data_IF_213142961759
#
_entry.id   IF_213142961759
#
_cell.length_a   1.000
_cell.length_b   1.000
_cell.length_c   1.000
_cell.angle_alpha   90.00
_cell.angle_beta   90.00
_cell.angle_gamma   90.00
#
_symmetry.space_group_name_H-M   'P 1'
#
loop_
_entity.id
_entity.type
_entity.pdbx_description
1 polymer ?
#
# COMPACT_ATOMS: atom_id res chain seq x y z
N UNK A 1 35.02 -15.25 25.55
CA UNK A 1 34.26 -16.68 24.47
C UNK A 1 34.35 -15.97 23.17
N UNK A 2 35.15 -17.62 22.56
CA UNK A 2 35.61 -17.60 21.00
C UNK A 2 34.17 -17.22 20.62
N UNK A 3 33.62 -16.34 19.70
CA UNK A 3 32.67 -16.73 18.67
C UNK A 3 32.72 -17.43 17.58
N UNK A 4 33.69 -17.87 17.05
CA UNK A 4 33.94 -18.90 15.92
C UNK A 4 34.10 -20.31 16.35
N UNK A 5 33.88 -20.50 17.64
CA UNK A 5 33.23 -21.78 17.83
C UNK A 5 31.66 -22.16 17.88
N UNK A 6 31.75 -21.05 18.64
CA UNK A 6 29.76 -20.85 18.33
C UNK A 6 29.08 -20.72 17.15
N UNK A 7 29.98 -20.20 16.10
CA UNK A 7 29.48 -20.04 14.71
C UNK A 7 30.02 -21.33 14.11
N UNK A 8 30.86 -22.19 14.36
CA UNK A 8 31.56 -23.94 13.84
C UNK A 8 30.18 -24.09 14.33
N UNK A 9 29.92 -24.51 15.40
CA UNK A 9 28.88 -25.26 16.57
C UNK A 9 27.51 -24.89 15.48
N UNK A 10 26.75 -24.08 15.32
CA UNK A 10 25.50 -23.10 14.07
C UNK A 10 25.49 -24.03 13.07
N UNK A 11 26.93 -24.08 12.37
CA UNK A 11 26.78 -24.01 10.88
C UNK A 11 26.53 -25.57 10.45
N UNK A 12 27.29 -26.72 11.90
CA UNK A 12 27.46 -28.32 12.23
C UNK A 12 26.10 -28.00 12.56
N UNK A 13 25.53 -27.72 13.13
CA UNK A 13 23.89 -27.80 13.64
C UNK A 13 22.88 -27.82 12.20
N UNK A 14 23.18 -26.76 11.48
CA UNK A 14 22.63 -26.46 10.41
C UNK A 14 22.42 -28.03 9.28
N UNK A 15 23.91 -28.37 9.10
CA UNK A 15 24.12 -29.23 8.21
C UNK A 15 23.51 -31.08 8.52
N UNK A 16 23.57 -30.80 9.70
CA UNK A 16 22.82 -32.23 10.26
C UNK A 16 21.66 -32.11 10.09
N UNK A 17 20.99 -31.49 9.96
CA UNK A 17 19.27 -31.24 10.22
C UNK A 17 19.08 -30.31 9.06
N UNK A 18 19.13 -30.41 7.77
CA UNK A 18 19.14 -29.53 6.47
C UNK A 18 17.37 -29.39 6.39
N UNK A 19 17.13 -30.57 6.69
CA UNK A 19 15.59 -30.96 6.56
C UNK A 19 14.57 -29.42 6.81
N UNK A 20 14.92 -29.64 8.38
CA UNK A 20 14.26 -28.51 8.99
C UNK A 20 14.89 -27.13 8.52
N UNK A 21 15.91 -26.92 8.52
CA UNK A 21 16.22 -25.69 7.91
C UNK A 21 15.40 -25.04 7.03
N UNK A 22 15.85 -26.39 5.45
CA UNK A 22 14.68 -25.66 4.49
C UNK A 22 13.50 -25.44 4.73
N UNK A 23 12.89 -25.99 5.67
CA UNK A 23 11.37 -25.91 5.71
C UNK A 23 11.23 -24.46 6.76
N UNK A 24 12.28 -24.46 7.56
CA UNK A 24 11.98 -22.93 8.26
C UNK A 24 12.50 -21.43 7.23
N UNK A 25 13.17 -21.93 6.38
CA UNK A 25 14.05 -21.07 5.27
C UNK A 25 13.02 -20.72 4.51
N UNK A 26 12.35 -21.44 3.59
CA UNK A 26 11.01 -21.83 3.54
C UNK A 26 9.46 -21.02 3.65
N UNK A 27 9.40 -21.78 5.00
CA UNK A 27 8.18 -20.72 5.19
C UNK A 27 8.22 -19.18 5.59
N UNK A 28 9.53 -19.07 6.22
CA UNK A 28 10.00 -17.38 6.25
C UNK A 28 10.08 -16.89 4.92
N UNK A 29 10.21 -17.59 3.92
CA UNK A 29 10.84 -16.30 2.79
C UNK A 29 9.08 -16.38 1.90
N UNK A 30 8.03 -17.35 2.06
CA UNK A 30 6.73 -17.06 1.48
C UNK A 30 6.10 -16.24 2.30
N UNK A 31 6.65 -16.77 3.86
CA UNK A 31 5.23 -15.39 4.63
C UNK A 31 6.06 -13.87 4.84
N UNK A 32 7.07 -13.68 4.88
CA UNK A 32 7.89 -12.23 4.49
C UNK A 32 8.11 -11.99 2.70
N UNK A 33 8.01 -12.49 2.05
CA UNK A 33 7.58 -12.15 0.56
C UNK A 33 5.93 -10.99 0.76
N UNK A 34 4.64 -12.05 1.75
CA UNK A 34 3.74 -11.35 1.81
C UNK A 34 3.59 -10.32 2.51
N UNK A 35 4.41 -9.88 3.16
CA UNK A 35 4.66 -8.84 4.39
C UNK A 35 5.45 -7.73 3.17
N UNK A 36 6.33 -7.93 2.73
CA UNK A 36 6.98 -7.17 1.83
C UNK A 36 5.79 -6.59 0.16
N UNK A 37 5.02 -7.44 -0.03
CA UNK A 37 4.26 -7.26 -0.91
C UNK A 37 3.51 -6.42 -0.46
N UNK A 38 2.57 -6.45 0.81
CA UNK A 38 1.48 -5.98 1.63
C UNK A 38 2.20 -4.52 1.72
N UNK A 39 3.42 -4.37 2.36
CA UNK A 39 4.05 -3.25 2.39
C UNK A 39 4.23 -2.17 0.95
N UNK A 40 4.79 -2.79 -0.19
CA UNK A 40 5.05 -2.12 -1.43
C UNK A 40 3.27 -1.76 -2.01
N UNK A 41 2.39 -2.72 -1.52
CA UNK A 41 1.21 -2.91 -2.12
C UNK A 41 0.21 -1.32 -1.33
N UNK A 42 0.80 -0.93 -0.12
CA UNK A 42 0.08 0.04 0.60
C UNK A 42 0.97 1.67 0.03
N UNK A 43 2.18 1.42 -0.11
CA UNK A 43 3.17 2.44 -0.90
C UNK A 43 2.85 2.79 -2.03
N UNK A 44 2.01 1.76 -2.88
CA UNK A 44 1.54 1.99 -4.46
C UNK A 44 0.24 2.65 -4.39
N UNK A 45 -0.76 2.46 -2.93
CA UNK A 45 -2.10 3.24 -2.93
C UNK A 45 -1.10 4.52 -2.76
N UNK A 46 -0.72 4.64 -1.92
CA UNK A 46 -0.15 6.04 -1.08
C UNK A 46 0.18 6.86 -2.54
N UNK A 47 1.43 6.57 -2.75
CA UNK A 47 2.04 7.77 -4.25
C UNK A 47 0.57 7.66 -5.03
N UNK A 48 -0.14 6.69 -5.69
CA UNK A 48 -1.33 7.28 -6.51
C UNK A 48 -2.22 7.81 -6.02
N UNK A 49 -2.96 7.54 -4.58
CA UNK A 49 -3.35 8.75 -3.77
C UNK A 49 -2.91 10.52 -3.89
N UNK A 50 -1.51 9.96 -4.01
CA UNK A 50 -1.17 11.77 -3.43
C UNK A 50 -0.69 11.99 -5.22
N UNK A 51 -0.54 11.35 -6.00
CA UNK A 51 -0.38 11.64 -7.56
C UNK A 51 -2.43 12.51 -8.03
N UNK A 52 -2.88 11.51 -8.22
CA UNK A 52 -4.21 12.10 -8.60
C UNK A 52 -4.94 13.30 -7.40
N UNK A 53 -4.53 13.54 -6.06
CA UNK A 53 -5.00 14.73 -5.37
C UNK A 53 -4.38 16.00 -5.51
N UNK A 54 -3.19 15.49 -6.04
CA UNK A 54 -2.48 17.21 -6.80
C UNK A 54 -2.87 17.51 -8.10
N UNK A 55 -3.58 16.65 -8.84
CA UNK A 55 -4.24 16.80 -10.06
C UNK A 55 -5.65 16.97 -9.82
N UNK A 56 -6.69 16.48 -9.38
CA UNK A 56 -7.86 16.31 -8.47
C UNK A 56 -8.53 17.82 -8.54
N UNK A 57 -9.32 17.62 -9.64
CA UNK A 57 -10.08 18.92 -9.91
C UNK A 57 -11.84 18.87 -9.33
N UNK A 58 -12.29 19.66 -8.36
CA UNK A 58 -13.69 20.17 -8.19
C UNK A 58 -14.09 20.40 -9.21
N UNK A 59 -15.18 20.09 -9.95
CA UNK A 59 -15.77 20.34 -11.27
C UNK A 59 -17.24 21.09 -10.80
N UNK A 60 -17.18 22.12 -10.86
CA UNK A 60 -19.20 23.15 -10.57
C UNK A 60 -19.45 22.99 -11.98
N UNK A 61 -20.56 22.10 -12.55
CA UNK A 61 -21.43 22.00 -13.40
C UNK A 61 -22.78 23.10 -13.18
N UNK A 62 -22.42 24.31 -14.20
CA UNK A 62 -23.68 25.26 -14.45
C UNK A 62 -25.07 24.70 -15.47
N UNK A 63 -26.22 24.65 -14.79
CA UNK A 63 -27.18 24.36 -15.47
C UNK A 63 -26.99 24.75 -16.89
N UNK A 64 -27.34 23.23 -17.41
CA UNK A 64 -26.99 23.59 -19.23
C UNK A 64 -28.57 23.76 -19.68
N UNK A 65 -29.08 23.71 -20.70
CA UNK A 65 -30.37 23.59 -21.60
C UNK A 65 -31.18 22.27 -21.10
N UNK A 66 -30.57 21.07 -20.77
CA UNK A 66 -31.21 19.68 -20.70
C UNK A 66 -31.22 19.37 -19.33
N UNK A 67 -30.61 20.31 -18.58
CA UNK A 67 -30.49 19.98 -16.80
C UNK A 67 -32.37 19.61 -16.50
N UNK A 68 -31.89 18.45 -15.56
CA UNK A 68 -33.38 18.47 -14.54
C UNK A 68 -33.17 18.61 -13.52
N UNK A 69 -32.08 19.11 -12.86
CA UNK A 69 -31.98 19.55 -11.69
C UNK A 69 -32.95 20.28 -10.61
N UNK A 70 -33.68 20.45 -9.57
CA UNK A 70 -33.99 21.18 -9.13
C UNK A 70 -33.72 22.43 -8.85
N UNK A 71 -32.87 22.84 -9.16
CA UNK A 71 -31.66 24.12 -9.23
C UNK A 71 -31.76 24.80 -10.56
N UNK A 72 -32.18 24.08 -11.31
CA UNK A 72 -32.27 24.33 -12.81
C UNK A 72 -33.46 24.45 -13.91
N UNK A 73 -34.35 24.60 -12.82
CA UNK A 73 -35.63 25.09 -13.05
C UNK A 73 -35.83 25.84 -14.41
N UNK A 74 -35.08 26.68 -14.28
CA UNK A 74 -35.21 28.22 -15.56
C UNK A 74 -34.48 27.73 -16.97
N UNK A 75 -34.05 26.23 -16.85
CA UNK A 75 -32.97 26.35 -18.12
C UNK A 75 -31.39 26.37 -17.66
N UNK A 76 -30.78 26.90 -18.29
CA UNK A 76 -29.34 27.13 -18.44
C UNK A 76 -28.99 28.32 -17.84
N UNK A 77 -27.86 28.23 -17.14
CA UNK A 77 -27.66 29.14 -15.91
C UNK A 77 -27.26 30.39 -16.64
N UNK A 78 -28.17 31.30 -16.11
CA UNK A 78 -27.86 32.72 -16.34
C UNK A 78 -26.08 33.32 -16.49
N UNK A 79 -25.83 34.79 -16.87
CA UNK A 79 -24.64 35.41 -16.51
C UNK A 79 -24.90 35.79 -15.17
N UNK A 80 -25.54 36.14 -14.61
CA UNK A 80 -25.15 36.52 -13.17
C UNK A 80 -25.74 35.70 -12.50
N UNK A 81 -25.74 34.22 -12.29
CA UNK A 81 -25.91 32.89 -11.93
C UNK A 81 -24.61 32.70 -11.97
N UNK A 82 -23.75 32.39 -13.28
CA UNK A 82 -22.75 31.95 -13.15
C UNK A 82 -21.55 33.24 -12.53
N UNK A 83 -21.83 34.61 -12.39
CA UNK A 83 -20.83 35.58 -12.10
C UNK A 83 -21.18 35.23 -10.27
N UNK A 84 -22.55 35.11 -10.06
CA UNK A 84 -22.59 35.09 -8.74
C UNK A 84 -21.62 33.42 -8.03
N UNK A 85 -21.84 33.10 -8.92
CA UNK A 85 -20.75 31.74 -8.39
C UNK A 85 -19.38 31.87 -8.22
N UNK A 86 -18.67 32.72 -9.43
CA UNK A 86 -17.69 32.84 -9.75
C UNK A 86 -17.06 34.32 -8.21
N UNK A 87 -18.13 35.27 -8.00
CA UNK A 87 -17.83 35.86 -6.99
C UNK A 87 -17.91 34.91 -5.76
N UNK A 88 -18.54 34.35 -5.60
CA UNK A 88 -18.35 33.28 -4.23
C UNK A 88 -16.87 32.51 -4.44
N UNK A 89 -16.29 31.95 -5.02
CA UNK A 89 -15.51 31.09 -5.27
C UNK A 89 -13.93 31.80 -5.46
N UNK A 90 -14.14 33.57 -5.23
CA UNK A 90 -13.41 34.10 -5.12
C UNK A 90 -13.18 34.84 -4.06
N UNK A 91 -14.51 34.88 -3.12
CA UNK A 91 -14.69 34.96 -2.14
C UNK A 91 -13.73 35.06 -0.96
N UNK A 92 -13.42 35.86 0.17
CA UNK A 92 -12.55 35.75 1.01
C UNK A 92 -12.85 34.50 1.76
N UNK A 93 -14.12 33.57 2.31
CA UNK A 93 -14.46 32.24 2.76
C UNK A 93 -13.49 31.29 1.59
N UNK A 94 -13.55 31.24 0.68
CA UNK A 94 -13.20 29.96 -0.25
C UNK A 94 -11.71 30.04 -0.56
N UNK A 95 -11.65 31.25 -1.16
CA UNK A 95 -10.23 31.40 -1.94
C UNK A 95 -8.80 30.98 -1.14
N UNK A 96 -8.98 30.95 0.43
CA UNK A 96 -7.81 30.72 1.03
C UNK A 96 -7.77 29.39 0.75
N UNK A 97 -8.89 28.38 0.12
CA UNK A 97 -8.72 26.67 0.22
C UNK A 97 -8.62 26.48 -1.29
N UNK A 98 -8.21 27.26 -2.08
CA UNK A 98 -8.62 27.35 -3.68
C UNK A 98 -7.00 27.64 -3.89
N UNK A 99 -6.26 26.63 -5.30
CA UNK A 99 -4.73 26.75 -5.25
C UNK A 99 -5.35 27.32 -6.97
N UNK A 100 -5.83 26.92 -7.83
CA UNK A 100 -6.26 27.42 -8.84
C UNK A 100 -7.90 27.12 -9.41
N UNK A 101 -8.38 28.07 -10.32
CA UNK A 101 -9.62 28.17 -10.55
C UNK A 101 -9.31 28.21 -12.83
N UNK A 102 -9.76 27.49 -13.49
CA UNK A 102 -10.30 27.46 -14.64
C UNK A 102 -11.73 27.20 -14.68
N UNK A 103 -11.89 28.81 -15.77
CA UNK A 103 -13.42 28.54 -16.06
C UNK A 103 -13.44 28.16 -17.75
N UNK A 104 -14.36 26.66 -17.82
CA UNK A 104 -14.67 26.67 -19.14
C UNK A 104 -16.36 27.22 -20.14
N UNK A 105 -16.39 28.00 -20.94
CA UNK A 105 -17.49 27.71 -21.93
C UNK A 105 -18.32 26.72 -22.37
N UNK A 106 -19.48 27.19 -22.65
CA UNK A 106 -20.22 25.67 -23.58
C UNK A 106 -19.33 25.76 -24.47
N UNK A 107 -18.39 26.27 -25.63
CA UNK A 107 -17.91 25.97 -26.43
C UNK A 107 -16.81 25.13 -25.86
N UNK A 108 -15.75 26.02 -25.08
CA UNK A 108 -14.94 24.88 -25.07
C UNK A 108 -14.73 24.07 -24.40
N UNK A 109 -16.16 23.41 -23.55
CA UNK A 109 -16.78 21.92 -23.19
C UNK A 109 -17.41 21.39 -24.12
N UNK A 110 -17.82 21.63 -25.06
CA UNK A 110 -18.39 20.92 -26.58
C UNK A 110 -17.22 20.64 -27.17
N UNK A 111 -16.38 21.79 -27.00
CA UNK A 111 -14.71 21.22 -28.05
C UNK A 111 -14.21 19.93 -27.39
N UNK A 112 -13.54 20.01 -25.86
CA UNK A 112 -13.25 19.01 -25.44
C UNK A 112 -14.03 17.54 -25.36
N UNK A 113 -15.37 17.61 -25.91
CA UNK A 113 -16.15 16.66 -25.62
C UNK A 113 -15.69 15.59 -27.01
N UNK A 114 -15.82 16.72 -27.59
CA UNK A 114 -15.67 16.35 -29.32
C UNK A 114 -14.47 15.63 -29.50
N UNK A 115 -13.30 15.78 -28.98
CA UNK A 115 -12.13 15.83 -29.11
C UNK A 115 -12.17 14.21 -28.14
N UNK A 116 -12.60 14.00 -27.21
CA UNK A 116 -12.52 12.99 -26.44
C UNK A 116 -13.59 11.83 -26.77
N UNK A 117 -14.74 11.90 -27.35
CA UNK A 117 -15.69 11.02 -28.05
C UNK A 117 -15.30 11.00 -29.56
N UNK A 118 -15.07 11.58 -29.99
CA UNK A 118 -14.40 12.00 -31.96
C UNK A 118 -15.72 12.28 -32.17
N UNK A 119 -15.77 12.62 -33.27
CA UNK A 119 -16.57 13.52 -33.77
C UNK A 119 -17.94 13.10 -34.73
N UNK A 120 -18.11 11.85 -34.56
CA UNK A 120 -19.62 10.86 -35.27
C UNK A 120 -20.10 10.60 -33.63
N UNK A 121 -19.58 10.47 -32.44
CA UNK A 121 -20.37 10.09 -31.46
C UNK A 121 -21.11 11.30 -30.86
N UNK A 122 -19.86 12.49 -30.76
CA UNK A 122 -20.53 14.09 -30.35
C UNK A 122 -21.37 14.81 -31.42
N UNK A 123 -21.65 14.03 -32.48
CA UNK A 123 -22.96 14.63 -33.70
C UNK A 123 -24.15 14.64 -33.27
N UNK A 124 -23.93 14.03 -31.98
CA UNK A 124 -25.61 13.97 -31.27
C UNK A 124 -25.93 14.98 -30.39
N UNK A 125 -24.92 15.62 -30.21
CA UNK A 125 -24.85 16.89 -29.05
C UNK A 125 -24.66 18.29 -29.88
N UNK A 126 -25.39 19.04 -29.25
CA UNK A 126 -25.57 20.60 -29.56
C UNK A 126 -24.65 21.55 -28.53
N UNK A 127 -24.01 22.37 -28.97
CA UNK A 127 -22.96 23.24 -28.03
C UNK A 127 -23.93 23.62 -27.08
N UNK A 128 -24.99 24.16 -27.13
CA UNK A 128 -26.24 24.55 -25.93
C UNK A 128 -26.57 23.38 -24.93
N UNK A 129 -26.08 22.12 -25.03
CA UNK A 129 -26.08 21.33 -24.31
C UNK A 129 -25.35 20.84 -23.85
N UNK A 130 -24.25 21.40 -23.56
CA UNK A 130 -22.43 21.55 -23.24
C UNK A 130 -22.97 22.33 -22.04
N UNK A 131 -22.36 21.85 -20.74
CA UNK A 131 -22.06 22.33 -19.78
C UNK A 131 -21.42 23.74 -19.22
N UNK A 132 -21.11 24.83 -18.91
CA UNK A 132 -20.55 25.54 -18.33
C UNK A 132 -19.85 25.13 -17.01
N UNK A 133 -18.06 25.11 -16.50
CA UNK A 133 -18.06 24.08 -15.76
C UNK A 133 -16.87 25.24 -15.24
N UNK A 134 -16.70 25.53 -13.87
CA UNK A 134 -15.51 26.14 -13.11
C UNK A 134 -14.81 24.58 -12.80
N UNK A 135 -13.87 24.76 -13.00
CA UNK A 135 -12.92 23.42 -12.42
C UNK A 135 -11.64 24.29 -11.56
N UNK A 136 -11.82 23.86 -10.11
CA UNK A 136 -11.68 24.00 -8.83
C UNK A 136 -10.36 23.41 -8.41
N UNK A 137 -9.28 23.73 -8.53
CA UNK A 137 -8.13 23.00 -7.67
C UNK A 137 -8.00 23.38 -6.46
N UNK A 138 -8.08 22.97 -5.63
CA UNK A 138 -7.85 22.70 -4.05
C UNK A 138 -6.63 22.90 -3.10
N UNK A 139 -6.19 23.81 -2.64
CA UNK A 139 -4.87 23.64 -1.43
C UNK A 139 -4.69 21.66 -1.05
N UNK A 140 -5.89 21.71 -0.55
CA UNK A 140 -6.01 20.22 0.57
C UNK A 140 -6.93 19.03 -0.55
N UNK A 141 -6.99 18.82 -1.02
CA UNK A 141 -7.71 17.74 -1.61
C UNK A 141 -9.09 17.38 -0.86
N UNK A 142 -8.49 16.88 0.28
CA UNK A 142 -9.43 16.51 1.62
C UNK A 142 -10.50 17.35 2.18
N UNK A 143 -10.21 18.46 1.23
CA UNK A 143 -11.50 19.86 1.50
C UNK A 143 -12.81 19.92 0.38
N UNK A 144 -12.36 19.18 -0.37
CA UNK A 144 -13.29 19.04 -1.38
C UNK A 144 -14.77 19.05 -1.09
N UNK A 145 -14.90 18.58 0.11
CA UNK A 145 -16.33 18.48 0.36
C UNK A 145 -16.89 19.92 0.46
N UNK A 146 -16.00 20.95 1.44
CA UNK A 146 -16.28 21.75 1.55
C UNK A 146 -17.14 22.78 0.69
N UNK A 147 -16.28 22.39 -0.47
CA UNK A 147 -16.77 23.36 -2.10
C UNK A 147 -18.02 22.56 -2.78
N UNK A 148 -18.22 21.50 -2.50
CA UNK A 148 -20.00 20.50 -2.80
C UNK A 148 -20.85 21.27 -1.42
N UNK A 149 -20.41 21.47 -0.35
CA UNK A 149 -21.73 21.70 0.01
C UNK A 149 -22.08 23.43 -0.14
N UNK A 150 -20.87 23.66 -0.16
CA UNK A 150 -21.29 25.08 -0.37
C UNK A 150 -22.16 26.12 -2.08
N UNK A 151 -22.18 24.92 -2.67
CA UNK A 151 -22.91 25.03 -3.79
C UNK A 151 -23.95 24.05 -4.07
N UNK A 152 -24.15 23.28 -3.09
CA UNK A 152 -24.83 22.23 -3.36
C UNK A 152 -26.50 23.09 -3.17
N UNK A 153 -27.11 22.82 -4.00
CA UNK A 153 -28.44 23.61 -3.92
C UNK A 153 -28.54 24.69 -4.46
N UNK A 154 -27.54 25.25 -4.96
CA UNK A 154 -27.88 26.92 -5.20
C UNK A 154 -28.35 26.94 -6.69
N UNK A 155 -28.67 28.03 -6.94
CA UNK A 155 -29.56 27.78 -8.04
C UNK A 155 -28.53 28.09 -9.51
N UNK A 156 -28.95 27.66 -10.16
CA UNK A 156 -27.85 27.71 -11.50
C UNK A 156 -26.80 26.94 -11.30
N UNK A 157 -26.68 26.04 -10.39
CA UNK A 157 -26.00 24.73 -10.51
C UNK A 157 -26.08 23.45 -10.29
N UNK A 158 -26.04 22.56 -11.71
CA UNK A 158 -26.55 21.62 -11.50
C UNK A 158 -25.98 20.65 -10.75
N UNK A 159 -24.50 20.25 -10.60
CA UNK A 159 -23.57 19.15 -9.77
C UNK A 159 -22.76 19.99 -9.47
N UNK A 160 -22.40 19.53 -8.18
CA UNK A 160 -20.46 20.02 -7.81
C UNK A 160 -19.88 18.09 -7.78
N UNK A 161 -19.02 18.18 -8.97
CA UNK A 161 -17.89 16.47 -8.86
C UNK A 161 -16.68 16.90 -8.23
N UNK A 162 -16.46 15.97 -7.30
CA UNK A 162 -14.96 15.86 -6.84
C UNK A 162 -14.55 14.84 -7.87
N UNK A 163 -13.47 14.48 -8.62
CA UNK A 163 -13.15 14.00 -9.62
C UNK A 163 -12.14 12.69 -9.12
N UNK A 164 -11.58 12.89 -7.20
CA UNK A 164 -11.32 11.94 -6.63
C UNK A 164 -12.36 11.25 -6.06
N UNK A 165 -13.73 11.35 -6.01
CA UNK A 165 -14.46 10.63 -5.43
C UNK A 165 -15.19 9.26 -6.49
N UNK A 166 -14.24 9.88 -7.78
CA UNK A 166 -14.68 8.31 -8.93
C UNK A 166 -13.78 7.28 -8.79
N UNK A 167 -12.49 7.64 -8.12
CA UNK A 167 -11.37 7.05 -8.02
C UNK A 167 -11.50 6.46 -6.25
N UNK A 168 -12.33 6.62 -5.35
CA UNK A 168 -12.31 6.15 -4.19
C UNK A 168 -12.91 5.05 -4.18
N UNK A 169 -13.94 3.90 -4.90
CA UNK A 169 -14.15 2.85 -5.03
C UNK A 169 -12.97 2.21 -5.33
N UNK A 170 -12.08 2.49 -6.24
CA UNK A 170 -10.44 1.65 -6.89
C UNK A 170 -9.91 1.82 -5.29
N UNK A 171 -9.89 2.78 -5.11
CA UNK A 171 -8.46 2.86 -3.53
C UNK A 171 -9.30 1.70 -3.15
N UNK A 172 -10.91 2.05 -2.22
CA UNK A 172 -11.42 1.09 -1.60
C UNK A 172 -11.10 -0.17 -1.85
N UNK A 173 -11.21 -0.68 -2.54
CA UNK A 173 -10.97 -2.23 -3.11
C UNK A 173 -9.63 -2.19 -2.64
N UNK A 174 -8.25 -1.77 -3.08
CA UNK A 174 -7.04 -1.65 -2.98
C UNK A 174 -6.76 -1.91 -2.14
N UNK A 175 -7.24 -1.12 -0.78
CA UNK A 175 -7.10 -0.92 0.22
C UNK A 175 -7.77 -2.40 1.08
N UNK A 176 -8.82 -2.92 1.02
CA UNK A 176 -9.77 -3.93 0.98
C UNK A 176 -8.77 -5.73 1.24
N UNK A 177 -7.84 -5.57 -0.37
CA UNK A 177 -7.30 -6.48 -1.09
C UNK A 177 -5.83 -6.15 -0.13
N UNK A 178 -5.51 -5.35 0.51
CA UNK A 178 -3.89 -5.01 1.47
C UNK A 178 -4.99 -5.74 2.88
N UNK A 179 -5.70 -5.36 3.40
CA UNK A 179 -5.75 -6.06 4.18
C UNK A 179 -6.17 -7.44 4.56
N UNK A 180 -6.56 -7.71 3.43
CA UNK A 180 -6.75 -9.39 3.54
C UNK A 180 -4.96 -9.63 3.08
N UNK A 181 -4.30 -9.04 1.95
CA UNK A 181 -2.88 -9.32 2.19
C UNK A 181 -2.01 -9.58 3.31
N UNK A 182 -2.33 -8.57 4.00
CA UNK A 182 -1.43 -8.45 5.72
C UNK A 182 -2.58 -9.66 6.64
N UNK A 183 -3.76 -9.60 6.40
CA UNK A 183 -4.47 -11.33 7.59
C UNK A 183 -3.73 -12.25 7.15
N UNK A 184 -3.39 -12.64 5.91
CA UNK A 184 -2.44 -13.83 5.23
C UNK A 184 -0.83 -13.68 5.52
N UNK A 185 -0.61 -12.46 5.41
CA UNK A 185 0.95 -12.37 6.40
C UNK A 185 0.95 -12.56 7.61
N UNK A 186 -0.13 -12.12 8.53
CA UNK A 186 -0.10 -12.32 10.23
C UNK A 186 -0.32 -13.30 10.33
N UNK A 187 -1.36 -14.49 9.69
CA UNK A 187 -1.21 -16.05 9.98
C UNK A 187 0.02 -16.98 9.31
N UNK A 188 0.41 -16.06 8.37
CA UNK A 188 1.81 -17.10 8.25
C UNK A 188 3.39 -16.93 8.91
N UNK A 189 3.01 -15.30 9.23
CA UNK A 189 4.41 -15.37 10.53
C UNK A 189 3.51 -16.33 11.59
N UNK A 190 2.52 -16.60 12.37
CA UNK A 190 2.39 -17.38 13.07
C UNK A 190 2.70 -18.71 12.94
N UNK A 191 2.33 -19.01 11.94
CA UNK A 191 2.73 -20.54 11.54
C UNK A 191 3.96 -20.76 11.61
N UNK A 192 5.42 -19.60 11.19
CA UNK A 192 6.30 -19.65 10.87
C UNK A 192 6.78 -19.64 12.31
N UNK A 193 6.61 -18.77 13.34
CA UNK A 193 6.70 -19.06 14.67
C UNK A 193 6.87 -20.36 15.08
N UNK A 194 5.39 -20.43 15.25
CA UNK A 194 5.16 -22.10 15.47
C UNK A 194 5.95 -23.34 14.82
N UNK A 195 6.95 -23.46 13.76
CA UNK A 195 7.33 -24.16 12.97
C UNK A 195 8.54 -23.67 13.69
N UNK A 196 9.44 -23.03 13.82
CA UNK A 196 10.37 -22.33 14.25
C UNK A 196 10.83 -22.79 15.63
N UNK A 197 9.65 -22.61 16.76
CA UNK A 197 9.40 -23.31 17.89
C UNK A 197 9.47 -24.69 17.93
N UNK A 198 8.66 -25.86 17.28
CA UNK A 198 8.71 -26.98 17.42
C UNK A 198 10.00 -27.52 16.51
N UNK A 199 10.75 -26.88 15.40
CA UNK A 199 12.21 -27.34 14.89
C UNK A 199 13.37 -27.23 16.11
N UNK A 200 12.90 -25.83 16.93
CA UNK A 200 14.31 -25.78 18.21
C UNK A 200 14.10 -27.11 18.80
N UNK A 201 12.65 -27.27 19.61
CA UNK A 201 12.09 -28.52 20.51
C UNK A 201 12.98 -29.74 19.86
N UNK A 202 12.70 -29.79 18.42
CA UNK A 202 13.00 -31.53 17.68
C UNK A 202 14.89 -31.37 17.77
N UNK A 203 15.08 -30.45 17.52
CA UNK A 203 16.68 -30.24 17.49
C UNK A 203 17.63 -30.51 19.11
N UNK A 204 16.50 -29.62 20.05
CA UNK A 204 17.33 -30.17 21.51
C UNK A 204 17.05 -31.05 21.99
N UNK A 205 16.06 -31.90 21.49
CA UNK A 205 15.37 -33.38 21.93
C UNK A 205 16.72 -34.54 21.34
N UNK A 206 16.64 -33.96 20.30
CA UNK A 206 17.80 -35.25 18.98
C UNK A 206 19.32 -34.72 20.06
N UNK A 207 19.36 -33.31 20.84
CA UNK A 207 20.96 -32.96 21.23
C UNK A 207 20.96 -33.44 23.20
N UNK A 208 20.00 -34.01 23.45
CA UNK A 208 19.37 -34.15 24.97
C UNK A 208 20.54 -34.88 25.83
N UNK A 209 21.62 -35.82 25.63
CA UNK A 209 22.84 -36.02 26.14
C UNK A 209 23.79 -35.08 26.33
N UNK A 210 24.07 -34.52 24.97
CA UNK A 210 24.68 -33.06 24.89
C UNK A 210 24.72 -32.43 25.73
N UNK A 211 23.34 -31.95 26.30
CA UNK A 211 22.65 -30.65 26.98
C UNK A 211 23.16 -31.53 28.46
N UNK A 212 22.88 -32.99 28.44
CA UNK A 212 22.85 -33.51 30.00
C UNK A 212 23.99 -33.22 30.50
N UNK A 213 25.54 -33.67 29.61
CA UNK A 213 26.62 -33.54 29.67
C UNK A 213 27.16 -31.90 30.24
N UNK A 214 26.74 -31.08 29.65
CA UNK A 214 27.13 -29.20 29.70
C UNK A 214 26.06 -29.16 30.84
N UNK A 215 24.76 -29.71 31.37
CA UNK A 215 24.70 -29.28 32.78
C UNK A 215 25.47 -30.19 33.82
N UNK A 216 25.97 -31.05 33.74
CA UNK A 216 26.55 -31.60 34.53
C UNK A 216 28.13 -31.02 35.19
N UNK A 217 28.33 -30.50 34.11
CA UNK A 217 29.59 -29.64 34.27
C UNK A 217 29.28 -28.10 34.70
N UNK A 218 28.23 -27.65 34.74
CA UNK A 218 27.85 -26.50 35.14
C UNK A 218 27.57 -25.47 34.34
N UNK A 219 27.29 -25.28 33.12
CA UNK A 219 27.01 -24.85 32.18
C UNK A 219 25.93 -23.80 32.06
N UNK A 220 25.77 -22.79 32.08
CA UNK A 220 24.53 -22.07 31.95
C UNK A 220 23.74 -22.23 31.16
N UNK A 221 21.93 -22.01 31.45
CA UNK A 221 21.23 -22.31 30.97
C UNK A 221 21.24 -21.19 29.25
N UNK A 222 21.68 -19.83 29.73
CA UNK A 222 22.09 -19.25 28.61
C UNK A 222 23.17 -19.56 27.47
N UNK A 223 24.36 -20.33 28.08
CA UNK A 223 25.32 -21.08 26.78
C UNK A 223 24.63 -22.00 26.16
N UNK A 224 23.90 -22.50 27.36
CA UNK A 224 22.70 -24.16 26.14
C UNK A 224 21.97 -23.35 25.16
N UNK A 225 21.38 -22.40 25.34
CA UNK A 225 20.78 -21.88 24.79
C UNK A 225 20.83 -21.15 23.53
N UNK A 226 22.23 -20.43 23.57
CA UNK A 226 22.52 -19.64 21.86
C UNK A 226 22.86 -20.84 21.15
N UNK A 227 23.60 -21.77 21.15
CA UNK A 227 23.46 -22.18 19.95
C UNK A 227 22.31 -22.29 18.70
N UNK A 228 21.04 -22.51 19.67
CA UNK A 228 19.58 -23.48 18.88
C UNK A 228 18.90 -22.00 18.56
N UNK A 229 19.48 -20.51 19.27
CA UNK A 229 18.99 -19.29 18.71
C UNK A 229 19.22 -18.91 17.95
N UNK A 230 20.56 -18.86 17.88
CA UNK A 230 21.18 -18.82 16.41
C UNK A 230 21.63 -19.52 15.25
N UNK A 231 21.13 -21.08 15.40
CA UNK A 231 20.52 -21.78 14.20
C UNK A 231 19.08 -21.12 13.75
N UNK A 232 18.06 -21.17 14.54
CA UNK A 232 17.01 -20.30 14.07
C UNK A 232 17.64 -19.11 13.37
N UNK A 233 17.41 -17.65 14.13
CA UNK A 233 17.95 -16.86 13.46
C UNK A 233 18.85 -16.83 12.12
N UNK A 234 19.59 -17.63 11.57
CA UNK A 234 20.38 -18.35 10.66
C UNK A 234 19.70 -18.40 9.46
N UNK A 235 18.52 -19.14 9.86
CA UNK A 235 17.94 -20.01 9.07
C UNK A 235 16.80 -18.87 8.66
N UNK A 236 16.36 -18.05 9.59
CA UNK A 236 15.15 -17.08 9.20
C UNK A 236 15.97 -15.82 8.63
N UNK A 237 17.12 -15.31 8.69
CA UNK A 237 18.21 -14.47 7.81
C UNK A 237 18.33 -14.77 6.72
N UNK A 238 18.10 -16.19 6.34
CA UNK A 238 18.37 -17.02 4.96
C UNK A 238 17.26 -16.56 4.45
N UNK A 239 15.78 -16.91 4.99
CA UNK A 239 14.50 -16.66 4.39
C UNK A 239 14.19 -15.35 4.22
N UNK A 240 14.58 -14.80 4.80
CA UNK A 240 14.26 -13.16 4.77
C UNK A 240 15.21 -12.31 3.89
N UNK A 241 16.23 -12.73 3.82
CA UNK A 241 17.32 -12.48 2.10
C UNK A 241 17.22 -12.80 1.03
N UNK A 242 16.02 -14.42 1.08
CA UNK A 242 15.51 -14.95 0.02
C UNK A 242 14.02 -13.93 -0.30
N UNK A 243 13.40 -13.78 0.53
CA UNK A 243 11.88 -12.97 0.50
C UNK A 243 12.62 -11.32 0.21
N UNK A 244 13.33 -10.49 0.44
CA UNK A 244 13.89 -9.46 -0.06
C UNK A 244 14.42 -9.47 -1.56
N UNK A 245 15.07 -10.22 -1.66
CA UNK A 245 15.79 -10.77 -3.13
C UNK A 245 14.19 -10.90 -4.49
N UNK A 246 13.15 -11.62 -3.53
CA UNK A 246 12.04 -11.95 -4.41
C UNK A 246 10.81 -10.51 -4.48
N UNK A 247 11.18 -10.11 -3.63
CA UNK A 247 9.77 -8.70 -3.14
C UNK A 247 11.15 -7.56 -4.21
N UNK A 248 12.39 -7.00 -4.58
CA UNK A 248 12.92 -6.44 -5.25
C UNK A 248 13.21 -6.98 -7.03
N UNK A 249 13.03 -8.13 -6.69
CA UNK A 249 12.95 -8.99 -8.25
C UNK A 249 11.29 -8.32 -8.76
N UNK A 250 10.62 -9.29 -7.71
CA UNK A 250 9.14 -8.39 -8.20
C UNK A 250 8.77 -7.22 -8.93
N UNK A 251 9.63 -5.85 -8.17
CA UNK A 251 9.78 -5.00 -8.61
C UNK A 251 10.36 -4.24 -9.71
N UNK A 252 11.47 -4.46 -9.84
CA UNK A 252 12.06 -4.98 -10.84
C UNK A 252 11.61 -5.47 -12.42
N UNK A 253 11.30 -6.80 -12.65
CA UNK A 253 10.70 -7.78 -13.87
C UNK A 253 9.16 -7.01 -13.66
N UNK A 254 8.25 -7.39 -12.54
CA UNK A 254 6.95 -7.64 -12.41
C UNK A 254 6.52 -6.18 -13.05
N UNK A 255 6.77 -4.94 -12.02
CA UNK A 255 6.40 -3.70 -11.96
C UNK A 255 6.88 -2.83 -13.02
N UNK A 256 8.39 -2.81 -13.03
CA UNK A 256 9.40 -1.94 -14.01
C UNK A 256 9.47 -2.72 -15.36
N UNK A 257 9.61 -4.01 -15.82
CA UNK A 257 9.07 -4.73 -16.90
C UNK A 257 8.33 -5.15 -17.81
N UNK A 258 6.78 -5.34 -16.70
CA UNK A 258 5.82 -5.78 -17.48
C UNK A 258 4.66 -4.78 -17.29
N UNK A 259 4.44 -4.19 -15.88
CA UNK A 259 3.03 -3.42 -15.50
C UNK A 259 3.34 -2.16 -16.04
N UNK A 260 4.34 -1.47 -15.63
CA UNK A 260 4.82 -0.10 -16.85
C UNK A 260 4.36 0.37 -17.90
N UNK A 261 4.37 -0.47 -19.05
CA UNK A 261 4.28 -0.42 -20.26
C UNK A 261 2.51 -1.06 -20.67
N UNK A 262 2.29 -1.66 -20.01
CA UNK A 262 0.26 -2.32 -20.38
C UNK A 262 -0.54 -1.77 -19.47
N UNK A 263 -0.02 -1.17 -18.23
CA UNK A 263 -1.47 -0.26 -17.13
C UNK A 263 -1.34 1.66 -17.61
N UNK A 264 -1.37 2.04 -18.77
CA UNK A 264 -1.39 3.58 -18.80
C UNK A 264 -1.70 4.43 -18.22
N UNK A 265 -2.88 3.79 -17.38
CA UNK A 265 -3.50 4.55 -16.57
C UNK A 265 -3.39 4.85 -15.17
N UNK A 266 -2.17 3.88 -15.16
CA UNK A 266 -0.86 4.48 -14.16
C UNK A 266 0.41 4.82 -13.86
N UNK A 267 0.14 6.21 -14.21
CA UNK A 267 1.17 7.35 -14.23
C UNK A 267 1.96 7.04 -13.14
N UNK A 268 2.01 6.41 -12.05
CA UNK A 268 3.00 6.47 -10.70
C UNK A 268 3.38 5.09 -10.27
N UNK A 269 4.29 4.54 -9.97
CA UNK A 269 4.52 2.97 -10.00
C UNK A 269 5.52 3.51 -8.31
N UNK A 270 5.53 2.45 -7.52
CA UNK A 270 6.95 2.42 -6.67
C UNK A 270 7.53 1.67 -7.27
N UNK A 271 8.97 2.70 -7.11
CA UNK A 271 9.93 2.72 -7.39
C UNK A 271 11.47 1.56 -6.59
N UNK A 272 12.17 1.51 -7.10
CA UNK A 272 13.79 0.69 -6.31
C UNK A 272 14.10 0.99 -5.13
N UNK A 273 13.69 2.86 -4.70
CA UNK A 273 14.12 3.06 -3.92
C UNK A 273 13.25 2.47 -2.82
N UNK A 274 11.88 2.24 -3.05
CA UNK A 274 10.80 1.64 -2.01
C UNK A 274 10.94 0.57 -2.08
N UNK A 275 11.19 -0.34 -2.83
CA UNK A 275 11.73 -1.87 -2.31
C UNK A 275 13.12 -2.04 -1.78
N UNK A 276 14.13 -1.06 -2.10
CA UNK A 276 15.49 -1.26 -0.77
C UNK A 276 14.76 -0.80 0.45
N UNK A 277 14.15 0.05 0.65
CA UNK A 277 13.54 0.61 2.23
C UNK A 277 12.97 -0.86 2.30
N UNK A 278 11.91 -1.48 1.31
CA UNK A 278 11.51 -2.68 2.01
C UNK A 278 12.53 -3.71 2.92
N UNK A 279 13.35 -3.93 2.25
CA UNK A 279 14.65 -5.01 2.48
C UNK A 279 15.00 -5.22 4.12
N UNK A 280 15.71 -4.01 4.50
CA UNK A 280 16.07 -3.87 5.92
C UNK A 280 14.14 -4.52 6.73
N UNK A 281 13.36 -4.11 6.71
CA UNK A 281 12.08 -4.13 7.62
C UNK A 281 12.26 -5.51 7.46
N UNK A 282 11.93 -6.14 6.55
CA UNK A 282 12.06 -7.81 6.34
C UNK A 282 13.27 -8.25 6.64
N UNK A 283 14.36 -8.23 6.64
CA UNK A 283 15.47 -8.87 7.24
C UNK A 283 15.05 -8.59 9.25
N UNK A 284 15.08 -7.41 9.59
CA UNK A 284 15.00 -7.34 10.85
C UNK A 284 13.47 -8.33 11.75
N UNK A 285 12.28 -7.61 10.79
CA UNK A 285 10.92 -8.88 11.08
C UNK A 285 11.25 -9.93 11.41
N UNK A 286 12.13 -11.12 10.36
CA UNK A 286 12.59 -12.04 10.39
C UNK A 286 13.08 -12.32 11.60
N UNK A 287 14.43 -12.10 11.64
CA UNK A 287 15.67 -12.04 12.93
C UNK A 287 15.37 -12.19 14.07
N UNK A 288 13.82 -10.94 14.42
CA UNK A 288 13.46 -10.61 15.67
C UNK A 288 12.22 -11.73 16.18
N UNK A 289 11.59 -12.48 15.16
CA UNK A 289 10.64 -13.69 15.17
C UNK A 289 11.57 -14.70 15.58
N UNK A 290 12.55 -15.22 14.83
CA UNK A 290 13.22 -16.08 15.02
C UNK A 290 13.82 -16.41 16.28
N UNK A 291 14.63 -14.88 16.60
CA UNK A 291 15.18 -15.00 18.08
C UNK A 291 14.10 -14.95 19.58
N UNK A 292 12.95 -14.75 18.76
CA UNK A 292 12.13 -14.27 19.80
C UNK A 292 11.19 -15.73 20.21
N UNK A 293 10.91 -16.50 19.10
CA UNK A 293 10.65 -18.26 18.90
C UNK A 293 11.37 -19.12 19.24
N UNK A 294 12.81 -18.83 18.97
CA UNK A 294 13.61 -20.10 19.38
C UNK A 294 14.24 -20.03 20.99
N UNK A 295 14.08 -18.62 21.20
CA UNK A 295 14.35 -18.21 22.48
C UNK A 295 13.31 -18.68 23.56
N UNK A 296 11.68 -18.39 23.21
CA UNK A 296 10.60 -19.06 23.97
C UNK A 296 10.67 -20.16 24.20
N UNK A 297 10.93 -21.49 23.11
CA UNK A 297 10.59 -22.61 23.00
C UNK A 297 11.84 -23.15 23.60
N UNK A 298 12.55 -22.79 23.56
CA UNK A 298 13.93 -23.53 24.25
C UNK A 298 14.01 -23.50 25.81
N UNK A 299 13.50 -22.18 26.34
CA UNK A 299 13.36 -21.97 27.57
C UNK A 299 12.22 -22.72 28.06
N UNK A 300 11.00 -22.75 27.19
CA UNK A 300 10.18 -23.53 27.82
C UNK A 300 10.58 -25.08 27.74
N UNK A 301 11.45 -25.54 27.18
CA UNK A 301 12.08 -27.37 27.29
C UNK A 301 13.07 -27.42 28.47
N UNK A 302 13.52 -26.03 28.18
CA UNK A 302 15.19 -26.64 29.61
C UNK A 302 14.31 -26.79 30.93
N UNK A 303 12.90 -25.81 31.57
CA UNK A 303 12.39 -26.18 32.64
C UNK A 303 11.35 -26.82 33.11
N UNK A 304 11.13 -27.92 31.76
CA UNK A 304 10.51 -29.36 32.10
C UNK A 304 11.73 -30.30 31.74
#
# INVERSE_FOLDING_TARGET
MRIGLILNEALGGLRRNISMVISVVLVTFVSLTFVGAAILMQGQIGVMRGYWAERAQVAVYMCSAVSESETCLDGAASEEQVTAVRAQLEGDALKPLISSMTFDTKEETYAKLVDQLGADQASVLTPDQAFEVFFVTMKDPGQSQVLAEAFSGQAGVEQVKDQLQYLEPLFSALTVATYIAVGIAVLMLIAATLLIGTTIRLSAYARRKEIGIMRLVGASNRFIQTPFVLEGVFAAFLGSALASAAVVAGVHFGVNGYLRGRVPFIMTWVTMQDAALVVPVLIGIGVILAALSAGFAIRRWLRT
#
